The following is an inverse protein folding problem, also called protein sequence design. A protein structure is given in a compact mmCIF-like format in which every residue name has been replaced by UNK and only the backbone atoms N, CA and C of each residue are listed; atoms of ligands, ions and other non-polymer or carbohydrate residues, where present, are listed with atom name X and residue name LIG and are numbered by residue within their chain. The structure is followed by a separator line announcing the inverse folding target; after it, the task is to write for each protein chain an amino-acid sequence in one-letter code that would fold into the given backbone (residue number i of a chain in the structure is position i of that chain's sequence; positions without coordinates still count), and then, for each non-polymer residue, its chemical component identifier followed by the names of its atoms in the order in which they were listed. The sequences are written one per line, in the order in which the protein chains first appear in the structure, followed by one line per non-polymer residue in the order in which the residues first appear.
data_IF_643001453396
#
_entry.id   IF_643001453396
#
_cell.length_a   1.000
_cell.length_b   1.000
_cell.length_c   1.000
_cell.angle_alpha   90.00
_cell.angle_beta   90.00
_cell.angle_gamma   90.00
#
_symmetry.space_group_name_H-M   'P 1'
#
loop_
_entity.id
_entity.type
_entity.pdbx_description
1 polymer ?
#
# COMPACT_ATOMS: atom_id res chain seq x y z
N UNK A 1 -3.63 0.99 -5.53
CA UNK A 1 -4.39 2.22 -5.04
C UNK A 1 -4.00 2.79 -4.05
N UNK A 2 -4.58 4.36 -3.75
CA UNK A 2 -3.77 5.01 -2.34
C UNK A 2 -5.31 5.24 -2.01
N UNK A 3 -5.07 5.38 -1.04
CA UNK A 3 -6.04 6.12 0.25
C UNK A 3 -5.55 7.42 1.09
N UNK A 4 -5.67 8.58 0.45
CA UNK A 4 -5.84 9.60 0.81
C UNK A 4 -5.62 9.80 2.75
N UNK A 5 -4.70 10.15 3.47
CA UNK A 5 -5.20 10.96 4.30
C UNK A 5 -5.09 12.34 4.84
N UNK A 6 -6.45 12.89 5.25
CA UNK A 6 -6.06 14.45 5.98
C UNK A 6 -5.18 14.86 6.47
N UNK A 7 -5.08 16.05 6.43
CA UNK A 7 -4.21 16.84 7.55
C UNK A 7 -4.69 17.19 8.71
N UNK A 8 -3.88 16.78 9.85
CA UNK A 8 -4.50 17.19 10.93
C UNK A 8 -5.53 18.64 11.10
N UNK A 9 -6.05 19.08 11.90
CA UNK A 9 -6.40 20.59 12.05
C UNK A 9 -4.98 21.22 12.80
N UNK A 10 -4.33 22.22 12.33
CA UNK A 10 -3.77 23.01 13.09
C UNK A 10 -4.17 24.38 13.66
N UNK A 11 -4.19 24.14 14.99
CA UNK A 11 -5.29 25.92 15.84
C UNK A 11 -4.28 26.68 16.28
N UNK A 12 -2.83 26.57 16.29
CA UNK A 12 -2.00 27.78 16.30
C UNK A 12 -1.91 28.16 14.35
N UNK A 13 -1.42 27.76 14.19
CA UNK A 13 -1.74 28.20 12.21
C UNK A 13 -3.14 28.76 11.84
N UNK A 14 -4.74 28.18 12.49
CA UNK A 14 -5.85 28.93 12.46
C UNK A 14 -5.70 30.14 13.16
N UNK A 15 -5.01 30.31 14.18
CA UNK A 15 -5.00 31.52 15.07
C UNK A 15 -3.92 32.60 14.38
N UNK A 16 -3.27 31.93 13.62
CA UNK A 16 -2.07 32.75 13.01
C UNK A 16 -2.89 33.56 12.01
N UNK A 17 -3.38 32.91 11.18
CA UNK A 17 -4.37 33.09 9.75
C UNK A 17 -5.29 34.19 10.53
N UNK A 18 -5.73 34.07 11.61
CA UNK A 18 -6.70 34.72 11.76
C UNK A 18 -8.11 34.49 11.26
N UNK A 19 -8.36 33.02 11.21
CA UNK A 19 -9.32 32.59 10.79
C UNK A 19 -10.43 32.41 11.77
N UNK A 20 -11.70 32.87 11.39
CA UNK A 20 -12.98 32.82 12.58
C UNK A 20 -13.34 31.22 13.08
N UNK A 21 -13.30 31.47 14.52
CA UNK A 21 -13.24 29.91 14.92
C UNK A 21 -14.56 29.32 14.40
N UNK A 22 -15.65 30.49 13.63
CA UNK A 22 -17.07 29.32 13.16
C UNK A 22 -16.99 28.49 11.53
N UNK A 23 -15.33 29.27 11.91
CA UNK A 23 -14.71 28.48 9.92
C UNK A 23 -14.17 26.74 10.28
N UNK A 24 -13.76 26.50 11.50
CA UNK A 24 -12.43 26.21 11.47
C UNK A 24 -13.02 24.85 11.18
N UNK A 25 -14.32 23.98 11.73
CA UNK A 25 -14.78 22.48 11.20
C UNK A 25 -14.91 22.66 9.57
N UNK A 26 -15.88 23.52 8.96
CA UNK A 26 -16.16 23.81 7.85
C UNK A 26 -14.83 23.77 6.87
N UNK A 27 -13.39 24.25 7.49
CA UNK A 27 -12.19 24.64 6.14
C UNK A 27 -11.44 22.62 6.73
N UNK A 28 -12.15 22.09 7.35
CA UNK A 28 -11.28 20.64 7.33
C UNK A 28 -12.09 19.90 6.65
N UNK A 29 -13.39 20.50 6.57
CA UNK A 29 -14.30 19.30 5.29
C UNK A 29 -14.41 20.15 3.82
N UNK A 30 -14.11 21.09 3.89
CA UNK A 30 -14.24 22.00 2.36
C UNK A 30 -12.50 22.79 1.79
N UNK A 31 -12.47 22.68 0.98
CA UNK A 31 -11.40 23.61 0.37
C UNK A 31 -11.65 25.16 0.82
N UNK A 32 -12.45 25.14 1.03
CA UNK A 32 -12.64 26.86 0.96
C UNK A 32 -14.01 27.49 1.49
N UNK A 33 -13.87 28.90 2.51
CA UNK A 33 -15.22 29.31 2.58
C UNK A 33 -15.44 30.85 2.89
N UNK A 34 -16.60 31.77 2.86
CA UNK A 34 -16.96 32.39 2.71
C UNK A 34 -17.21 32.91 3.94
N UNK A 35 -16.62 34.62 4.34
CA UNK A 35 -17.61 35.04 5.47
C UNK A 35 -16.73 36.32 5.42
N UNK A 36 -18.28 37.20 5.99
CA UNK A 36 -17.98 39.00 5.42
C UNK A 36 -17.06 39.57 4.84
N UNK A 37 -17.17 38.85 3.52
CA UNK A 37 -16.79 38.87 2.05
C UNK A 37 -15.00 38.90 1.69
N UNK A 38 -14.80 37.76 3.01
CA UNK A 38 -13.11 37.50 2.84
C UNK A 38 -13.27 35.46 2.78
N UNK A 39 -12.63 35.36 1.60
CA UNK A 39 -12.54 34.10 1.37
C UNK A 39 -11.16 33.39 2.09
N UNK A 40 -11.44 32.04 2.72
CA UNK A 40 -10.62 31.73 3.73
C UNK A 40 -10.22 29.82 2.89
N UNK A 41 -8.93 29.51 3.30
CA UNK A 41 -8.91 28.10 2.34
C UNK A 41 -8.53 27.38 3.37
N UNK A 42 -8.47 26.07 3.15
CA UNK A 42 -8.58 25.00 4.28
C UNK A 42 -7.13 24.72 4.64
N UNK A 43 -5.74 24.99 3.73
CA UNK A 43 -4.32 25.21 3.89
C UNK A 43 -4.06 26.25 5.37
N UNK A 44 -5.22 27.16 5.51
CA UNK A 44 -4.28 28.40 6.83
C UNK A 44 -5.32 27.69 7.93
N UNK A 45 -5.32 26.44 8.27
CA UNK A 45 -6.07 25.67 9.63
C UNK A 45 -5.79 24.37 9.45
N UNK A 46 -5.16 24.01 8.41
CA UNK A 46 -4.52 22.33 8.20
C UNK A 46 -3.13 22.67 8.63
N UNK A 47 -2.77 21.36 9.13
CA UNK A 47 -1.33 21.41 9.00
C UNK A 47 -0.74 20.76 8.05
N UNK A 48 0.48 19.84 7.80
CA UNK A 48 1.01 19.17 7.20
C UNK A 48 -0.15 17.90 6.36
N UNK A 49 0.80 17.53 5.08
CA UNK A 49 0.53 16.87 4.71
C UNK A 49 0.72 14.98 5.37
N UNK A 50 -0.26 14.16 5.87
CA UNK A 50 0.39 12.74 6.26
C UNK A 50 0.13 11.47 5.33
N UNK A 51 1.14 10.51 5.37
CA UNK A 51 0.85 9.31 4.65
C UNK A 51 -0.30 8.92 4.60
N UNK A 52 -0.84 8.64 3.44
CA UNK A 52 -2.09 7.82 3.26
C UNK A 52 -1.48 5.93 3.07
N UNK A 53 -2.35 5.71 2.90
CA UNK A 53 -1.72 4.23 2.58
C UNK A 53 -2.11 3.50 1.20
N UNK A 54 -1.11 2.93 0.65
CA UNK A 54 -0.85 2.43 -0.33
C UNK A 54 -0.85 0.90 -0.55
N UNK A 55 -1.87 0.63 -1.32
CA UNK A 55 -2.06 -0.80 -1.94
C UNK A 55 -1.53 -1.27 -3.32
N UNK A 56 -1.04 -2.07 -3.73
CA UNK A 56 -0.45 -2.53 -5.21
C UNK A 56 -0.78 -3.82 -5.05
N UNK A 57 -1.20 -4.16 -6.01
CA UNK A 57 -1.51 -5.37 -6.84
C UNK A 57 -0.67 -6.07 -8.37
N UNK A 58 -0.31 -6.78 -7.87
CA UNK A 58 0.40 -7.74 -9.28
C UNK A 58 0.14 -9.20 -9.67
N UNK A 59 -0.45 -9.18 -10.84
CA UNK A 59 -0.32 -10.66 -11.15
C UNK A 59 -0.51 -10.87 -12.69
N UNK A 60 -0.27 -12.39 -13.01
CA UNK A 60 -0.57 -12.79 -14.51
C UNK A 60 0.97 -12.38 -14.75
N UNK A 61 2.06 -11.95 -14.16
CA UNK A 61 3.27 -11.78 -14.89
C UNK A 61 4.56 -11.97 -14.21
N UNK A 62 5.35 -11.62 -15.27
CA UNK A 62 6.83 -11.97 -14.99
C UNK A 62 7.90 -10.90 -14.19
N UNK A 63 8.60 -11.01 -13.29
CA UNK A 63 9.24 -10.03 -12.78
C UNK A 63 9.60 -9.06 -14.23
N UNK A 64 9.38 -7.48 -13.81
CA UNK A 64 9.87 -6.59 -14.92
C UNK A 64 10.25 -5.67 -14.08
N UNK A 65 11.36 -4.91 -14.24
CA UNK A 65 12.36 -3.62 -13.63
C UNK A 65 11.35 -2.73 -13.05
N UNK A 66 10.24 -2.84 -13.75
CA UNK A 66 9.40 -1.27 -13.21
C UNK A 66 8.37 -1.55 -12.38
N UNK A 67 8.34 -2.27 -11.43
CA UNK A 67 7.44 -3.09 -10.86
C UNK A 67 8.28 -2.92 -9.47
N UNK A 68 9.27 -2.79 -8.72
CA UNK A 68 10.06 -2.35 -7.79
C UNK A 68 9.87 -0.59 -7.75
N UNK A 69 10.01 -0.07 -8.67
CA UNK A 69 9.39 1.63 -8.55
C UNK A 69 8.03 1.69 -8.12
N UNK A 70 6.64 0.78 -9.19
CA UNK A 70 5.49 1.07 -8.99
C UNK A 70 5.09 0.62 -7.40
N UNK A 71 6.13 -0.42 -7.23
CA UNK A 71 4.88 -0.84 -5.69
C UNK A 71 5.68 0.28 -4.20
N UNK A 72 6.80 0.82 -5.03
CA UNK A 72 7.35 1.48 -3.82
C UNK A 72 6.92 1.64 -2.28
N UNK A 73 7.04 1.48 -1.09
CA UNK A 73 6.89 1.99 0.08
C UNK A 73 5.17 1.55 -0.11
N UNK A 74 4.53 0.73 -0.27
CA UNK A 74 3.44 0.00 -0.24
C UNK A 74 3.21 -0.60 1.22
N UNK A 75 1.96 -0.02 1.49
CA UNK A 75 1.86 -0.66 3.22
C UNK A 75 1.69 -2.42 2.85
N UNK A 76 0.02 -2.60 1.67
CA UNK A 76 0.71 -4.06 1.29
C UNK A 76 0.77 -3.82 -0.17
N UNK A 77 1.30 -4.92 -0.81
CA UNK A 77 2.09 -5.52 -1.75
C UNK A 77 0.68 -6.46 -2.28
N UNK A 78 -0.06 -6.70 -2.79
CA UNK A 78 -0.57 -8.51 -3.34
C UNK A 78 -0.18 -8.57 -4.51
N UNK A 79 0.92 -10.23 -4.60
CA UNK A 79 1.26 -10.28 -5.72
C UNK A 79 1.46 -11.29 -6.06
N UNK A 80 0.91 -12.43 -7.26
CA UNK A 80 1.15 -13.82 -7.27
C UNK A 80 2.28 -14.55 -6.96
N UNK A 81 2.05 -15.62 -6.42
CA UNK A 81 2.95 -16.34 -6.27
C UNK A 81 2.61 -18.05 -6.99
N UNK A 82 2.46 -18.19 -7.83
CA UNK A 82 2.39 -19.48 -9.17
C UNK A 82 2.73 -20.63 -8.49
N UNK A 83 4.04 -20.36 -7.98
CA UNK A 83 5.02 -21.43 -8.28
C UNK A 83 5.67 -21.18 -6.94
N UNK A 84 5.02 -22.28 -5.30
CA UNK A 84 6.23 -22.06 -4.49
C UNK A 84 7.46 -22.93 -4.55
N UNK A 85 7.81 -23.69 -5.16
CA UNK A 85 8.92 -24.32 -4.71
C UNK A 85 10.06 -23.46 -5.87
N UNK A 86 11.22 -23.11 -5.86
CA UNK A 86 12.35 -22.55 -6.39
C UNK A 86 12.71 -23.45 -7.52
N UNK A 87 12.34 -24.43 -7.57
CA UNK A 87 12.77 -25.84 -8.48
C UNK A 87 11.68 -25.70 -9.76
N UNK A 88 10.74 -24.77 -9.79
CA UNK A 88 10.00 -24.52 -10.55
C UNK A 88 9.74 -23.26 -11.32
N UNK A 89 11.33 -22.85 -11.52
CA UNK A 89 11.33 -21.28 -12.00
C UNK A 89 11.55 -21.18 -12.98
N UNK A 90 12.06 -22.71 -13.93
CA UNK A 90 11.82 -22.97 -15.33
C UNK A 90 10.36 -23.16 -15.81
N UNK A 91 9.25 -23.65 -15.15
CA UNK A 91 7.96 -23.36 -15.49
C UNK A 91 7.13 -21.99 -15.28
N UNK A 92 8.08 -21.15 -14.25
CA UNK A 92 7.45 -19.68 -14.09
C UNK A 92 7.81 -19.17 -15.24
N UNK A 93 8.79 -19.57 -15.61
CA UNK A 93 9.36 -18.75 -17.27
C UNK A 93 8.71 -19.04 -17.76
N UNK A 94 8.59 -20.18 -18.66
CA UNK A 94 8.06 -20.49 -19.51
C UNK A 94 6.17 -20.42 -19.20
N UNK A 95 5.47 -20.15 -18.17
CA UNK A 95 4.05 -19.78 -18.25
C UNK A 95 3.93 -18.63 -18.26
N UNK A 96 4.75 -17.30 -17.87
CA UNK A 96 5.23 -16.30 -17.58
C UNK A 96 4.55 -15.65 -16.12
N UNK A 97 4.59 -16.46 -15.30
CA UNK A 97 4.18 -16.21 -13.95
C UNK A 97 5.63 -15.97 -12.66
N UNK A 98 5.19 -16.22 -11.44
CA UNK A 98 6.48 -15.94 -10.68
C UNK A 98 6.28 -17.56 -9.49
N UNK A 99 7.86 -16.85 -9.18
CA UNK A 99 7.89 -17.70 -7.54
C UNK A 99 7.47 -17.20 -6.62
N UNK A 100 7.36 -17.58 -5.29
CA UNK A 100 6.93 -16.94 -4.16
C UNK A 100 8.90 -16.07 -4.14
N UNK A 101 9.85 -17.20 -4.55
CA UNK A 101 10.94 -16.02 -3.98
C UNK A 101 11.30 -14.91 -4.63
N UNK A 102 10.82 -14.91 -6.02
CA UNK A 102 10.78 -13.71 -6.74
C UNK A 102 10.03 -12.40 -6.57
N UNK A 103 8.42 -13.14 -6.11
CA UNK A 103 7.81 -12.08 -5.58
C UNK A 103 8.25 -11.50 -4.22
N UNK A 104 8.86 -12.05 -3.52
CA UNK A 104 9.68 -11.93 -2.30
C UNK A 104 10.75 -10.59 -2.70
N UNK A 105 11.46 -10.66 -3.47
CA UNK A 105 12.59 -10.34 -4.24
C UNK A 105 11.96 -8.77 -4.11
N UNK A 106 10.63 -8.78 -5.37
CA UNK A 106 10.17 -7.35 -5.79
C UNK A 106 9.77 -6.81 -4.39
N UNK A 107 9.29 -7.21 -3.66
CA UNK A 107 8.80 -6.26 -2.23
C UNK A 107 9.75 -5.95 -1.33
N UNK A 108 11.22 -6.71 -1.33
CA UNK A 108 12.11 -6.34 -0.65
C UNK A 108 12.55 -4.99 -1.52
N UNK A 109 13.04 -4.81 -3.06
CA UNK A 109 13.33 -3.70 -3.82
C UNK A 109 12.41 -2.99 -3.71
N UNK A 110 11.25 -3.09 -3.73
CA UNK A 110 10.32 -2.27 -3.12
C UNK A 110 10.09 -1.49 -2.26
N UNK A 111 10.81 -2.15 -1.09
CA UNK A 111 10.62 -1.29 0.65
C UNK A 111 9.02 -1.35 0.67
N UNK A 112 8.23 -2.50 0.52
CA UNK A 112 6.73 -2.75 1.10
C UNK A 112 6.53 -2.73 2.86
N UNK A 113 5.42 -2.74 3.05
CA UNK A 113 5.63 -3.17 4.52
C UNK A 113 5.26 -4.53 4.70
N UNK A 114 4.18 -5.10 3.46
CA UNK A 114 3.43 -6.38 4.10
C UNK A 114 3.50 -7.09 2.15
N UNK A 115 4.06 -8.09 1.95
CA UNK A 115 3.80 -8.84 1.18
C UNK A 115 2.48 -10.07 1.47
N UNK A 116 1.38 -9.97 0.68
CA UNK A 116 0.57 -11.38 0.57
C UNK A 116 0.19 -12.04 -1.19
N UNK A 117 0.83 -12.66 -0.42
CA UNK A 117 1.24 -13.37 -2.25
C UNK A 117 -0.16 -14.69 -2.41
N UNK A 118 -0.75 -14.43 -3.11
CA UNK A 118 -2.04 -14.99 -3.69
C UNK A 118 -1.69 -15.77 -5.80
N UNK A 119 -2.78 -16.06 -5.95
CA UNK A 119 -2.85 -16.94 -7.51
C UNK A 119 -2.16 -18.10 -7.62
N UNK A 120 -2.36 -19.31 -6.92
CA UNK A 120 -1.04 -20.13 -6.66
C UNK A 120 -2.07 -20.98 -7.40
N UNK A 121 -0.72 -21.84 -8.13
CA UNK A 121 -0.99 -23.03 -9.24
C UNK A 121 -2.13 -23.82 -8.54
N UNK A 122 -2.85 -24.26 -9.37
CA UNK A 122 -3.69 -25.62 -8.89
C UNK A 122 -3.17 -26.95 -7.91
N UNK A 123 -1.79 -26.87 -8.46
CA UNK A 123 -1.08 -27.98 -8.29
C UNK A 123 -0.11 -27.95 -6.85
N UNK A 124 -0.18 -27.04 -6.38
CA UNK A 124 0.25 -26.87 -5.07
C UNK A 124 -0.79 -27.14 -4.28
N UNK A 125 -0.69 -28.25 -3.27
CA UNK A 125 -1.78 -28.70 -2.35
C UNK A 125 -1.93 -28.03 -0.91
N UNK A 126 -0.83 -27.52 -0.82
CA UNK A 126 -0.68 -26.48 0.02
C UNK A 126 0.27 -25.16 0.43
N UNK A 127 0.16 -24.08 -0.15
CA UNK A 127 0.96 -23.18 0.04
C UNK A 127 2.13 -22.72 0.99
N UNK A 128 1.41 -22.78 2.13
CA UNK A 128 2.40 -22.88 3.28
C UNK A 128 3.35 -23.35 3.21
N UNK A 129 3.89 -24.95 2.65
CA UNK A 129 4.82 -25.66 2.77
C UNK A 129 6.12 -25.18 2.15
N UNK A 130 5.87 -23.88 1.53
CA UNK A 130 6.81 -22.92 0.48
C UNK A 130 6.60 -21.73 0.97
N UNK A 131 6.37 -21.18 2.05
CA UNK A 131 6.57 -20.33 2.48
C UNK A 131 7.91 -19.35 2.77
N UNK A 132 8.88 -20.72 3.11
CA UNK A 132 9.82 -20.17 3.59
C UNK A 132 10.89 -19.27 2.12
N UNK A 133 10.07 -20.21 0.90
CA UNK A 133 11.19 -19.52 -0.29
C UNK A 133 10.81 -17.54 -0.57
N UNK A 134 9.49 -17.60 0.56
CA UNK A 134 9.60 -15.93 0.35
C UNK A 134 10.29 -15.42 1.45
N UNK A 135 9.82 -15.77 3.24
CA UNK A 135 10.27 -15.21 4.61
C UNK A 135 11.89 -15.16 4.49
N UNK A 136 12.66 -16.31 3.33
CA UNK A 136 13.98 -15.77 3.80
C UNK A 136 14.51 -14.39 2.70
N UNK A 137 13.99 -13.96 2.17
CA UNK A 137 13.90 -12.84 1.41
C UNK A 137 12.97 -11.16 1.96
N UNK A 138 12.01 -11.63 2.57
CA UNK A 138 11.06 -11.05 3.26
C UNK A 138 9.83 -11.44 4.33
N UNK A 139 10.35 -11.02 5.05
CA UNK A 139 9.52 -11.78 6.07
C UNK A 139 8.25 -11.76 6.82
N UNK A 140 8.53 -10.43 6.58
CA UNK A 140 6.08 -9.91 6.05
C UNK A 140 5.73 -9.90 5.15
N UNK A 141 5.84 -11.94 5.11
CA UNK A 141 4.98 -12.19 4.01
C UNK A 141 3.84 -12.90 4.67
N UNK A 142 2.20 -13.64 3.83
CA UNK A 142 1.52 -13.44 4.23
C UNK A 142 1.15 -14.61 2.84
N UNK A 143 0.50 -15.77 3.21
CA UNK A 143 -0.08 -16.60 2.21
C UNK A 143 -1.40 -16.22 1.90
N UNK A 144 -2.05 -15.97 1.27
CA UNK A 144 -4.02 -15.54 1.10
C UNK A 144 -4.68 -17.05 0.91
N UNK A 145 -5.76 -16.99 1.70
CA UNK A 145 -6.60 -17.97 1.61
C UNK A 145 -7.70 -17.39 1.41
N UNK A 146 -8.65 -17.98 0.63
CA UNK A 146 -10.65 -17.50 0.87
C UNK A 146 -10.79 -17.18 1.84
N UNK A 147 -11.60 -15.83 2.17
CA UNK A 147 -12.14 -15.26 3.28
C UNK A 147 -11.38 -14.53 4.14
N UNK A 148 -9.69 -14.28 3.77
CA UNK A 148 -8.79 -13.81 4.32
C UNK A 148 -8.85 -11.97 4.39
N UNK A 149 -9.08 -11.49 5.67
CA UNK A 149 -9.55 -10.29 5.91
C UNK A 149 -8.19 -9.95 6.46
N UNK A 150 -7.42 -8.61 5.97
CA UNK A 150 -6.28 -7.92 6.32
C UNK A 150 -7.04 -6.32 6.47
N UNK A 151 -6.58 -5.82 7.84
CA UNK A 151 -6.68 -3.91 8.39
C UNK A 151 -5.55 -3.51 8.29
N UNK A 152 -5.43 -2.54 7.38
CA UNK A 152 -4.74 -1.68 7.46
C UNK A 152 -5.24 -0.26 7.71
N UNK A 153 -4.29 0.49 8.77
CA UNK A 153 -4.44 1.37 9.45
C UNK A 153 -3.48 2.38 9.58
N UNK A 154 -3.71 3.76 9.45
CA UNK A 154 -3.03 5.09 9.36
C UNK A 154 -1.75 4.65 10.06
N UNK A 155 -0.63 4.65 10.18
CA UNK A 155 0.49 5.09 11.26
C UNK A 155 0.27 6.72 11.28
N UNK A 156 0.88 6.93 12.33
CA UNK A 156 0.94 8.21 12.83
C UNK A 156 2.49 8.70 12.89
#
# INVERSE_FOLDING_TARGET
MYFKRKPKFDREKAILNQVPQNLWKKLQENSSAIYKDKTYYADMVLGENRRGIKLSFITDTRPTFEIPEFIYESDLFICEGMYGDDLDISKAVKNKHMTFRESASLANAGNVDKLLLTHFSPSIENPKYFIQNATNLFEDTIIGEDGLTLKLSYTD
#
